data_IF_296746938142
#
_entry.id   IF_296746938142
#
_cell.length_a   1.000
_cell.length_b   1.000
_cell.length_c   1.000
_cell.angle_alpha   90.00
_cell.angle_beta   90.00
_cell.angle_gamma   90.00
#
_symmetry.space_group_name_H-M   'P 1'
#
loop_
_entity.id
_entity.type
_entity.pdbx_description
1 polymer ?
#
# COMPACT_ATOMS: atom_id res chain seq x y z
N UNK A 1 -3.91 31.40 10.71
CA UNK A 1 -5.37 31.27 9.61
C UNK A 1 -5.78 30.44 10.33
N UNK A 2 -7.32 30.20 10.53
CA UNK A 2 -8.35 29.75 11.39
C UNK A 2 -8.58 28.27 10.92
N UNK A 3 -8.33 27.15 11.25
CA UNK A 3 -8.70 25.71 10.75
C UNK A 3 -10.50 26.06 10.49
N UNK A 4 -10.26 25.53 9.24
CA UNK A 4 -12.01 25.32 8.83
C UNK A 4 -12.93 24.50 9.81
N UNK A 5 -14.24 25.03 9.32
CA UNK A 5 -15.42 24.38 10.50
C UNK A 5 -15.91 22.93 9.56
N UNK A 6 -14.71 21.87 9.46
CA UNK A 6 -14.98 20.56 8.81
C UNK A 6 -14.57 20.03 9.81
N UNK A 7 -14.77 18.21 9.77
CA UNK A 7 -14.02 17.62 10.54
C UNK A 7 -13.21 16.60 10.03
N UNK A 8 -12.11 16.24 10.58
CA UNK A 8 -11.45 15.63 10.37
C UNK A 8 -11.83 13.97 10.40
N UNK A 9 -11.58 13.73 8.90
CA UNK A 9 -12.35 12.37 9.01
C UNK A 9 -11.49 11.28 9.60
N UNK A 10 -10.26 11.14 10.34
CA UNK A 10 -9.81 10.07 11.11
C UNK A 10 -10.25 10.15 12.73
N UNK A 11 -10.28 11.12 13.30
CA UNK A 11 -10.71 11.26 14.70
C UNK A 11 -12.05 11.49 14.74
N UNK A 12 -12.98 11.79 13.81
CA UNK A 12 -14.09 12.24 13.68
C UNK A 12 -14.34 13.56 14.32
N UNK A 13 -13.58 14.61 14.84
CA UNK A 13 -13.63 15.30 15.50
C UNK A 13 -13.35 16.79 15.21
N UNK A 14 -13.80 18.02 15.25
CA UNK A 14 -13.67 19.08 14.44
C UNK A 14 -12.04 19.75 14.28
N UNK A 15 -11.82 19.93 12.87
CA UNK A 15 -10.69 20.03 12.99
C UNK A 15 -10.18 21.38 13.67
N UNK A 16 -11.18 22.66 14.35
CA UNK A 16 -11.17 23.46 14.78
C UNK A 16 -10.69 23.25 16.24
N UNK A 17 -10.62 21.99 17.06
CA UNK A 17 -10.84 21.10 18.08
C UNK A 17 -9.25 20.40 18.13
N UNK A 18 -9.16 20.08 19.17
CA UNK A 18 -7.52 19.00 19.31
C UNK A 18 -8.39 17.68 19.07
N UNK A 19 -7.54 16.92 18.15
CA UNK A 19 -7.40 15.62 17.95
C UNK A 19 -7.69 14.65 18.78
N UNK A 20 -8.97 13.68 18.79
CA UNK A 20 -9.04 12.73 19.75
C UNK A 20 -8.92 11.99 19.55
N UNK A 21 -6.90 11.71 19.09
CA UNK A 21 -6.19 10.57 18.87
C UNK A 21 -5.31 10.58 20.50
N UNK A 22 -5.98 10.55 21.60
CA UNK A 22 -5.19 9.96 22.52
C UNK A 22 -3.80 9.21 23.13
N UNK A 23 -4.04 8.13 21.87
CA UNK A 23 -3.14 7.48 22.38
C UNK A 23 -1.30 7.61 22.29
N UNK A 24 -0.42 6.40 22.59
CA UNK A 24 0.62 7.20 23.20
C UNK A 24 1.82 7.92 22.36
N UNK A 25 1.28 8.33 21.22
CA UNK A 25 2.01 9.15 20.30
C UNK A 25 2.07 10.48 20.59
N UNK A 26 1.41 10.77 21.17
CA UNK A 26 2.28 12.32 22.36
C UNK A 26 3.50 12.55 22.17
N UNK A 27 4.22 11.45 21.93
CA UNK A 27 5.62 11.12 21.72
C UNK A 27 5.98 12.28 20.82
N UNK A 28 7.17 13.09 20.42
CA UNK A 28 7.99 14.19 19.45
C UNK A 28 6.91 15.61 19.45
N UNK A 29 6.20 16.16 20.60
CA UNK A 29 5.70 17.38 20.58
C UNK A 29 4.68 17.88 19.46
N UNK A 30 4.43 17.22 18.82
CA UNK A 30 3.23 17.97 17.81
C UNK A 30 1.88 18.25 18.81
N UNK A 31 1.69 19.57 18.54
CA UNK A 31 0.11 20.02 19.03
C UNK A 31 -1.19 19.47 18.47
N UNK A 32 -1.97 18.60 19.39
CA UNK A 32 -3.51 18.08 19.40
C UNK A 32 -3.94 18.89 17.93
N UNK A 33 -3.95 20.30 18.40
CA UNK A 33 -4.87 21.49 17.82
C UNK A 33 -4.06 21.69 16.24
N UNK A 34 -2.84 21.20 16.00
CA UNK A 34 -2.00 21.17 14.55
C UNK A 34 -2.81 20.54 13.21
N UNK A 35 -3.74 21.10 12.38
CA UNK A 35 -4.38 20.33 11.30
C UNK A 35 -3.11 21.33 10.24
N UNK A 36 -2.89 19.73 9.52
CA UNK A 36 -2.09 20.04 7.80
C UNK A 36 -3.53 19.36 6.30
N UNK A 37 -2.60 20.31 5.80
CA UNK A 37 -3.48 20.00 4.09
C UNK A 37 -2.06 19.12 3.69
N UNK A 38 -2.78 17.88 3.02
CA UNK A 38 -2.23 17.22 1.82
C UNK A 38 -1.96 17.78 0.70
N UNK A 39 -0.64 17.88 0.20
CA UNK A 39 -0.50 19.22 -0.76
C UNK A 39 -1.22 18.90 -2.35
N UNK A 40 -1.30 17.71 -2.85
CA UNK A 40 -1.87 17.20 -3.76
C UNK A 40 -3.28 17.17 -4.03
N UNK A 41 -4.19 16.65 -2.96
CA UNK A 41 -5.62 16.43 -3.19
C UNK A 41 -5.88 17.77 -2.16
N UNK A 42 -5.15 18.27 -1.21
CA UNK A 42 -5.80 19.31 -0.68
C UNK A 42 -6.67 19.08 0.78
N UNK A 43 -7.02 17.65 0.92
CA UNK A 43 -7.81 17.40 1.94
C UNK A 43 -7.22 17.80 3.64
N UNK A 44 -7.78 18.06 5.02
CA UNK A 44 -6.97 18.74 5.87
C UNK A 44 -7.37 17.19 6.93
N UNK A 45 -6.56 17.43 8.02
CA UNK A 45 -6.54 16.24 8.96
C UNK A 45 -5.79 17.13 9.94
N UNK A 46 -6.04 16.84 11.57
CA UNK A 46 -5.19 16.69 12.40
C UNK A 46 -3.87 16.02 12.02
N UNK A 47 -2.65 16.59 12.37
CA UNK A 47 -1.34 15.89 11.55
C UNK A 47 -1.02 14.85 13.05
N UNK A 48 -1.32 15.01 14.11
CA UNK A 48 -1.24 13.94 15.05
C UNK A 48 -2.45 12.68 14.08
N UNK A 49 -3.05 12.48 13.98
CA UNK A 49 -3.92 11.61 13.45
C UNK A 49 -3.35 10.93 12.10
N UNK A 50 -3.03 11.75 11.38
CA UNK A 50 -1.67 11.36 10.03
C UNK A 50 -0.93 10.63 10.16
N UNK A 51 -0.57 10.94 11.56
CA UNK A 51 1.15 10.50 12.22
C UNK A 51 0.33 9.19 12.69
N UNK A 52 -0.16 9.19 13.63
CA UNK A 52 -1.26 7.95 14.32
C UNK A 52 -1.47 7.04 13.18
N UNK A 53 -2.12 7.34 12.28
CA UNK A 53 -3.04 6.49 10.74
C UNK A 53 -1.38 5.99 9.78
N UNK A 54 -0.36 6.64 9.61
CA UNK A 54 1.02 6.17 9.31
C UNK A 54 1.72 5.09 10.01
N UNK A 55 2.05 5.18 11.25
CA UNK A 55 2.29 4.53 12.25
C UNK A 55 1.58 3.33 12.40
N UNK A 56 0.58 2.73 12.33
CA UNK A 56 -0.02 1.93 12.04
C UNK A 56 -0.20 0.81 11.07
N UNK A 57 0.48 1.73 10.04
CA UNK A 57 0.57 0.45 8.35
C UNK A 57 2.09 0.10 8.28
N UNK A 58 2.17 0.06 7.28
CA UNK A 58 3.11 -0.52 6.98
C UNK A 58 4.77 0.19 7.30
N UNK A 59 4.61 1.91 7.47
CA UNK A 59 5.67 2.53 7.30
C UNK A 59 6.48 2.72 6.34
N UNK A 60 5.99 2.34 4.76
CA UNK A 60 6.78 2.24 3.79
C UNK A 60 7.21 3.55 3.17
N UNK A 61 7.20 4.44 3.85
CA UNK A 61 7.46 5.86 3.65
C UNK A 61 5.83 6.48 2.98
N UNK A 62 5.60 5.93 2.35
CA UNK A 62 4.21 6.28 1.77
C UNK A 62 3.17 6.64 2.87
N UNK A 63 2.40 7.93 2.20
CA UNK A 63 0.83 8.11 2.84
C UNK A 63 -0.27 8.12 2.09
N UNK A 64 -1.01 7.74 2.28
CA UNK A 64 -2.43 7.46 1.71
C UNK A 64 -3.28 8.63 2.21
N UNK A 65 -3.98 8.90 1.66
CA UNK A 65 -5.05 10.28 2.14
C UNK A 65 -6.19 9.12 2.16
N UNK A 66 -6.64 9.43 3.15
CA UNK A 66 -8.03 8.63 3.90
C UNK A 66 -9.52 8.88 2.97
N UNK A 67 -9.17 10.26 2.64
CA UNK A 67 -10.21 10.49 1.69
C UNK A 67 -10.57 10.00 0.23
N UNK A 68 -9.65 10.49 -0.52
CA UNK A 68 -9.42 10.29 -1.71
C UNK A 68 -8.30 8.74 -2.16
N UNK A 69 -7.88 8.39 -1.42
CA UNK A 69 -6.78 7.17 -1.72
C UNK A 69 -5.57 7.40 -2.53
N UNK A 70 -5.23 9.01 -2.57
CA UNK A 70 -3.82 9.75 -3.24
C UNK A 70 -2.89 9.18 -2.24
N UNK A 71 -2.24 8.88 -2.88
CA UNK A 71 -0.49 8.37 -2.48
C UNK A 71 0.23 9.49 -2.82
N UNK A 72 0.73 9.63 -1.83
CA UNK A 72 2.28 10.46 -1.40
C UNK A 72 3.64 9.68 -1.01
N UNK A 73 4.50 9.73 -2.26
CA UNK A 73 5.50 9.04 -1.99
C UNK A 73 5.42 7.63 -2.80
N UNK A 74 6.43 6.63 -2.54
CA UNK A 74 6.34 5.22 -3.58
C UNK A 74 5.83 4.20 -2.54
N UNK A 75 4.34 3.83 -2.78
CA UNK A 75 4.13 2.78 -1.57
C UNK A 75 4.63 1.31 -2.37
N UNK A 76 5.12 1.01 -1.28
CA UNK A 76 6.12 -0.87 -1.41
C UNK A 76 5.06 -1.71 -0.16
N UNK A 77 5.05 -3.02 -0.30
CA UNK A 77 4.86 -4.24 0.00
C UNK A 77 5.46 -4.81 0.90
N UNK A 78 5.34 -5.41 1.69
CA UNK A 78 5.93 -6.41 2.40
C UNK A 78 6.59 -7.70 2.05
N UNK A 79 6.92 -7.88 0.85
CA UNK A 79 6.74 -9.18 -0.27
C UNK A 79 7.93 -9.68 0.43
N UNK A 80 8.23 -11.12 0.59
CA UNK A 80 9.35 -12.04 0.69
C UNK A 80 10.08 -11.91 -0.37
N UNK A 81 11.21 -12.28 0.25
CA UNK A 81 12.14 -12.36 -0.98
C UNK A 81 11.79 -13.55 -1.94
N UNK A 82 12.12 -13.32 -3.04
CA UNK A 82 11.40 -14.74 -4.42
C UNK A 82 12.16 -14.51 -5.26
N UNK A 83 11.75 -15.07 -6.90
CA UNK A 83 12.08 -14.76 -7.75
C UNK A 83 10.52 -14.81 -8.85
N UNK A 84 10.86 -13.70 -9.75
CA UNK A 84 9.82 -13.78 -10.18
C UNK A 84 10.33 -13.67 -11.82
N UNK A 85 9.31 -14.95 -13.04
CA UNK A 85 10.29 -14.78 -14.55
C UNK A 85 8.96 -15.49 -15.56
N UNK A 86 8.87 -14.93 -16.80
CA UNK A 86 7.83 -14.88 -17.56
C UNK A 86 8.47 -14.99 -19.09
N UNK A 87 7.76 -16.00 -19.96
CA UNK A 87 7.68 -16.18 -21.04
C UNK A 87 6.84 -16.63 -22.02
N UNK A 88 6.71 -16.70 -22.93
CA UNK A 88 5.47 -16.51 -24.12
C UNK A 88 5.37 -18.00 -24.17
N UNK A 89 4.04 -18.71 -23.84
CA UNK A 89 4.13 -19.75 -24.38
C UNK A 89 2.63 -20.08 -25.95
N UNK A 90 2.77 -20.93 -26.80
CA UNK A 90 2.14 -21.18 -27.69
C UNK A 90 0.61 -21.46 -27.63
N UNK A 91 0.02 -21.07 -27.29
CA UNK A 91 -1.37 -21.22 -26.40
C UNK A 91 -2.31 -19.89 -26.20
N UNK A 92 -3.29 -20.08 -26.67
CA UNK A 92 -4.49 -18.64 -26.72
C UNK A 92 -5.47 -19.26 -24.77
N UNK A 93 -5.43 -17.65 -24.62
CA UNK A 93 -6.47 -17.85 -23.67
C UNK A 93 -8.11 -17.77 -23.96
N UNK A 94 -8.87 -18.46 -23.50
CA UNK A 94 -10.54 -18.66 -23.64
C UNK A 94 -10.72 -16.92 -24.01
N UNK A 95 -11.03 -16.62 -24.44
CA UNK A 95 -11.73 -15.25 -25.07
C UNK A 95 -10.89 -14.14 -25.78
N UNK A 96 -9.71 -15.23 -26.05
CA UNK A 96 -8.27 -13.83 -26.53
C UNK A 96 -7.71 -14.96 -27.92
N UNK A 97 -8.60 -15.06 -28.59
CA UNK A 97 -8.05 -16.14 -29.94
C UNK A 97 -6.70 -15.24 -30.44
N UNK A 98 -5.88 -15.95 -31.54
CA UNK A 98 -4.82 -15.82 -32.11
C UNK A 98 -3.77 -14.74 -31.50
N UNK A 99 -4.02 -15.06 -30.32
CA UNK A 99 -2.62 -14.29 -29.77
C UNK A 99 -2.31 -15.65 -28.67
N UNK A 100 -0.85 -15.80 -28.77
CA UNK A 100 0.09 -15.96 -27.53
C UNK A 100 -0.10 -16.00 -26.27
N UNK A 101 -0.01 -16.51 -24.67
CA UNK A 101 -0.02 -16.66 -23.47
C UNK A 101 1.27 -16.36 -23.10
N UNK A 102 1.42 -14.91 -22.40
CA UNK A 102 2.67 -14.72 -21.71
C UNK A 102 2.56 -15.69 -19.98
N UNK A 103 2.66 -16.69 -19.95
CA UNK A 103 3.22 -16.93 -18.21
C UNK A 103 3.87 -16.35 -17.27
N UNK A 104 3.45 -16.09 -16.29
CA UNK A 104 4.37 -15.83 -15.33
C UNK A 104 4.64 -16.75 -14.20
N UNK A 105 5.57 -16.74 -13.96
CA UNK A 105 6.05 -18.08 -12.47
C UNK A 105 6.53 -16.89 -11.53
N UNK A 106 6.19 -17.02 -10.38
CA UNK A 106 6.41 -16.87 -8.96
C UNK A 106 6.86 -17.92 -8.30
N UNK A 107 8.23 -17.84 -7.47
CA UNK A 107 8.54 -18.68 -6.95
C UNK A 107 9.29 -17.97 -5.64
N UNK A 108 8.48 -18.15 -4.41
CA UNK A 108 8.74 -17.72 -3.22
C UNK A 108 9.00 -18.93 -1.80
N UNK A 109 10.17 -18.71 -2.02
CA UNK A 109 10.33 -20.37 -1.09
C UNK A 109 10.17 -19.40 0.86
N UNK A 110 10.07 -20.63 1.67
CA UNK A 110 9.28 -20.27 3.18
C UNK A 110 10.67 -19.40 3.65
N UNK A 111 10.73 -18.86 4.66
CA UNK A 111 11.41 -18.26 5.57
C UNK A 111 11.68 -17.84 6.45
N UNK A 112 12.08 -16.45 7.51
CA UNK A 112 11.73 -16.01 8.44
C UNK A 112 11.28 -14.68 8.30
N UNK A 113 10.13 -14.51 9.27
CA UNK A 113 9.72 -12.45 8.77
C UNK A 113 10.61 -12.02 9.70
N UNK A 114 10.74 -10.91 8.79
CA UNK A 114 11.75 -9.27 8.91
C UNK A 114 10.42 -8.70 9.90
N UNK A 115 11.69 -7.23 9.90
CA UNK A 115 10.72 -6.75 11.05
C UNK A 115 9.55 -5.41 10.26
N UNK A 116 9.20 -5.83 9.50
CA UNK A 116 8.14 -5.17 8.50
C UNK A 116 6.61 -6.29 8.61
N UNK A 117 6.80 -7.31 8.93
CA UNK A 117 6.19 -8.17 9.04
C UNK A 117 5.43 -8.80 10.34
N UNK A 118 4.17 -9.34 10.35
CA UNK A 118 3.24 -9.17 12.03
C UNK A 118 3.95 -9.91 12.92
N UNK A 119 4.93 -10.59 12.70
CA UNK A 119 5.66 -11.81 13.93
C UNK A 119 7.17 -11.96 13.68
N UNK A 120 7.78 -10.46 13.66
CA UNK A 120 9.51 -10.35 13.52
C UNK A 120 10.39 -11.74 14.12
N UNK A 121 11.00 -12.52 13.46
CA UNK A 121 11.58 -13.59 13.72
C UNK A 121 11.25 -14.77 13.69
N UNK A 122 9.76 -14.88 13.26
CA UNK A 122 8.83 -16.69 13.37
C UNK A 122 9.38 -16.75 11.85
N UNK A 123 9.30 -18.00 11.67
CA UNK A 123 8.88 -18.31 10.31
C UNK A 123 7.66 -18.74 9.73
N UNK A 124 8.33 -18.37 8.67
CA UNK A 124 6.62 -18.23 7.66
C UNK A 124 6.98 -19.72 6.79
N UNK A 125 5.27 -20.10 6.11
CA UNK A 125 5.63 -21.46 5.53
C UNK A 125 5.10 -21.05 3.51
N UNK A 126 5.46 -20.71 3.12
CA UNK A 126 4.96 -20.48 1.29
C UNK A 126 4.62 -21.63 0.53
N UNK A 127 3.18 -22.07 0.40
CA UNK A 127 2.66 -22.69 -0.29
C UNK A 127 2.36 -22.88 -1.57
N UNK A 128 1.93 -24.06 -2.21
CA UNK A 128 1.66 -23.96 -3.79
C UNK A 128 2.73 -23.00 -4.79
N UNK A 129 3.93 -22.94 -4.11
CA UNK A 129 4.88 -22.21 -5.15
C UNK A 129 5.88 -23.60 -5.92
N UNK A 130 5.88 -23.00 -7.02
CA UNK A 130 5.79 -22.24 -8.15
C UNK A 130 4.56 -21.59 -8.79
N UNK A 131 3.85 -20.21 -8.08
CA UNK A 131 2.63 -20.24 -9.17
C UNK A 131 3.00 -19.44 -10.50
N UNK A 132 1.90 -20.41 -11.36
CA UNK A 132 1.57 -19.86 -12.50
C UNK A 132 0.59 -19.16 -12.60
N UNK A 133 0.51 -18.26 -13.53
CA UNK A 133 -0.29 -16.83 -13.97
C UNK A 133 -0.25 -16.54 -15.50
N UNK A 134 -1.39 -16.31 -15.89
CA UNK A 134 -1.44 -16.07 -17.43
C UNK A 134 -2.55 -15.03 -17.84
N UNK A 135 -1.62 -14.48 -19.06
CA UNK A 135 -1.75 -13.25 -19.63
C UNK A 135 -1.96 -13.45 -20.84
N UNK A 136 -2.68 -12.90 -21.97
CA UNK A 136 -2.90 -12.71 -23.33
C UNK A 136 -2.08 -11.80 -24.13
N UNK A 137 -0.98 -12.80 -24.38
CA UNK A 137 0.41 -11.99 -25.34
C UNK A 137 -0.28 -10.46 -26.21
N UNK A 138 -1.16 -9.45 -25.80
CA UNK A 138 -1.76 -8.52 -26.70
C UNK A 138 -1.12 -7.17 -26.20
N UNK A 139 -1.47 -6.20 -26.72
CA UNK A 139 -1.04 -4.94 -26.12
C UNK A 139 -1.39 -4.52 -24.74
N UNK A 140 -2.70 -4.57 -24.10
CA UNK A 140 -3.33 -4.58 -22.77
C UNK A 140 -2.39 -5.53 -22.08
N UNK A 141 -1.93 -6.83 -22.21
CA UNK A 141 -1.29 -7.99 -21.47
C UNK A 141 -0.32 -7.35 -21.49
N UNK A 142 0.41 -6.98 -22.41
CA UNK A 142 2.19 -6.55 -22.48
C UNK A 142 2.28 -5.72 -21.03
N UNK A 143 1.38 -4.61 -21.14
CA UNK A 143 1.08 -3.34 -20.35
C UNK A 143 0.80 -3.58 -19.05
N UNK A 144 0.37 -4.52 -18.60
CA UNK A 144 -0.28 -5.04 -17.30
C UNK A 144 1.32 -5.98 -17.10
N UNK A 145 1.72 -6.49 -17.61
CA UNK A 145 2.99 -8.07 -17.36
C UNK A 145 4.26 -6.34 -16.75
N UNK A 146 4.17 -5.42 -17.25
CA UNK A 146 5.33 -4.12 -17.14
C UNK A 146 4.95 -4.06 -15.53
N UNK A 147 4.05 -3.85 -14.79
CA UNK A 147 3.54 -3.33 -13.76
C UNK A 147 3.36 -4.60 -12.40
N UNK A 148 3.73 -5.67 -13.35
CA UNK A 148 4.20 -6.95 -11.92
C UNK A 148 5.58 -7.25 -11.67
#
# INVERSE_FOLDING_TARGET
KTAPDEDCTICMEPLATASGYEGVLSYKGIKPELVGKLGKCGHMYHLLCLVAMYSNGNKDGSLQCPTCKAIYGEKTGTQPPGKMEYHVIPHSLPGYSDTKTIRIVYDIPAGIQTTEHPNPGKKYSARGFPRHCYLPDNEKGRKVRIKI
#
